data_IF_365042334064
#
_entry.id   IF_365042334064
#
_cell.length_a   1.000
_cell.length_b   1.000
_cell.length_c   1.000
_cell.angle_alpha   90.00
_cell.angle_beta   90.00
_cell.angle_gamma   90.00
#
_symmetry.space_group_name_H-M   'P 1'
#
loop_
_entity.id
_entity.type
_entity.pdbx_description
1 polymer ?
#
# COMPACT_ATOMS: atom_id res chain seq x y z
N UNK A 1 24.66 11.20 -39.36
CA UNK A 1 24.73 10.56 -40.53
C UNK A 1 24.51 8.93 -40.03
N UNK A 2 23.83 8.23 -40.92
CA UNK A 2 23.56 6.12 -40.59
C UNK A 2 22.41 6.28 -39.69
N UNK A 3 21.29 5.47 -39.72
CA UNK A 3 20.88 4.64 -40.72
C UNK A 3 19.39 4.76 -40.90
N UNK A 4 19.10 4.41 -42.16
CA UNK A 4 17.48 4.19 -42.40
C UNK A 4 17.48 2.82 -43.32
N UNK A 5 17.31 1.70 -41.71
CA UNK A 5 17.14 0.99 -42.36
C UNK A 5 15.73 0.68 -42.94
N UNK A 6 15.98 0.37 -44.24
CA UNK A 6 14.56 0.01 -45.12
C UNK A 6 14.73 -1.45 -45.12
N UNK A 7 13.42 -2.28 -43.98
CA UNK A 7 13.19 -3.25 -44.21
C UNK A 7 12.41 -3.68 -45.88
N UNK A 8 13.22 -4.26 -46.47
CA UNK A 8 12.62 -4.61 -48.00
C UNK A 8 12.36 -5.83 -47.76
N UNK A 9 10.82 -6.24 -47.47
CA UNK A 9 10.01 -7.53 -47.64
C UNK A 9 10.39 -7.79 -48.50
N UNK A 10 11.42 -9.26 -48.08
CA UNK A 10 11.27 -10.17 -49.54
C UNK A 10 10.74 -10.90 -49.71
N UNK A 11 9.64 -10.58 -51.14
CA UNK A 11 8.59 -11.41 -51.76
C UNK A 11 8.91 -12.83 -51.95
N UNK A 12 8.05 -14.38 -51.51
CA UNK A 12 8.22 -14.99 -51.66
C UNK A 12 8.88 -15.32 -53.70
N UNK A 13 9.31 -14.78 -53.91
CA UNK A 13 9.64 -15.22 -55.11
C UNK A 13 9.81 -17.05 -55.59
N UNK A 14 8.75 -17.52 -56.39
CA UNK A 14 9.02 -18.99 -56.97
C UNK A 14 10.46 -18.95 -58.19
N UNK A 15 11.02 -19.40 -58.15
CA UNK A 15 12.41 -19.31 -59.52
C UNK A 15 12.57 -17.94 -59.96
N UNK A 16 14.08 -17.65 -59.55
CA UNK A 16 14.89 -16.66 -59.96
C UNK A 16 15.08 -16.41 -61.30
N UNK A 17 14.59 -15.17 -62.19
CA UNK A 17 14.88 -15.43 -63.86
C UNK A 17 16.06 -14.70 -63.56
N UNK A 18 17.30 -14.94 -64.92
CA UNK A 18 18.45 -14.50 -64.91
C UNK A 18 18.12 -12.98 -65.19
N UNK A 19 17.23 -12.93 -65.45
CA UNK A 19 17.53 -10.86 -65.93
C UNK A 19 16.99 -10.30 -64.51
N UNK A 20 16.80 -10.88 -63.50
CA UNK A 20 16.80 -10.59 -62.11
C UNK A 20 15.13 -9.75 -62.00
N UNK A 21 14.63 -9.45 -63.11
CA UNK A 21 13.35 -8.71 -62.77
C UNK A 21 12.01 -9.52 -62.84
N UNK A 22 11.22 -9.51 -62.29
CA UNK A 22 10.00 -10.41 -61.49
C UNK A 22 8.78 -9.33 -61.73
N UNK A 23 7.65 -10.22 -62.74
CA UNK A 23 6.69 -9.33 -62.95
C UNK A 23 5.36 -10.09 -61.99
N UNK A 24 5.84 -11.03 -61.65
CA UNK A 24 4.55 -12.02 -61.12
C UNK A 24 4.65 -12.49 -59.74
N UNK A 25 4.47 -11.86 -58.94
CA UNK A 25 3.80 -11.74 -57.47
C UNK A 25 2.75 -12.49 -57.40
N UNK A 26 2.89 -13.22 -56.55
CA UNK A 26 2.22 -14.81 -55.91
C UNK A 26 1.49 -14.02 -54.77
N UNK A 27 0.30 -13.65 -54.82
CA UNK A 27 -0.78 -12.78 -54.28
C UNK A 27 -1.47 -14.28 -53.26
N UNK A 28 -1.44 -13.86 -52.18
CA UNK A 28 -2.38 -14.57 -51.39
C UNK A 28 -3.27 -14.57 -51.85
N UNK A 29 -4.74 -15.54 -51.22
CA UNK A 29 -5.76 -15.04 -51.43
C UNK A 29 -6.78 -14.11 -50.08
N UNK A 30 -7.46 -13.66 -50.68
CA UNK A 30 -7.87 -12.97 -49.59
C UNK A 30 -8.71 -13.85 -48.62
N UNK A 31 -8.02 -13.84 -47.59
CA UNK A 31 -9.20 -14.75 -46.23
C UNK A 31 -9.60 -13.58 -45.24
N UNK A 32 -10.68 -13.38 -45.52
CA UNK A 32 -11.78 -12.50 -44.56
C UNK A 32 -11.37 -13.13 -43.31
N UNK A 33 -9.77 -12.77 -42.32
CA UNK A 33 -9.89 -13.25 -41.09
C UNK A 33 -11.15 -12.52 -40.29
N UNK A 34 -11.40 -13.49 -39.37
CA UNK A 34 -12.85 -12.10 -38.37
C UNK A 34 -11.75 -10.73 -38.30
N UNK A 35 -10.43 -10.17 -38.04
CA UNK A 35 -9.62 -8.86 -38.04
C UNK A 35 -10.26 -7.97 -39.78
N UNK A 36 -10.88 -8.78 -40.65
CA UNK A 36 -11.81 -7.87 -41.64
C UNK A 36 -13.06 -7.04 -41.24
N UNK A 37 -13.74 -7.76 -40.46
CA UNK A 37 -14.72 -7.08 -39.66
C UNK A 37 -15.02 -6.01 -39.43
N UNK A 38 -14.66 -4.57 -40.00
CA UNK A 38 -14.26 -3.84 -39.65
C UNK A 38 -15.19 -2.77 -38.64
N UNK A 39 -16.62 -3.85 -37.93
CA UNK A 39 -17.07 -3.13 -36.56
C UNK A 39 -16.24 -3.56 -35.49
N UNK A 40 -15.18 -4.01 -35.08
CA UNK A 40 -15.23 -4.87 -33.76
C UNK A 40 -13.34 -4.61 -33.36
N UNK A 41 -12.88 -3.97 -32.67
CA UNK A 41 -11.31 -3.64 -33.19
C UNK A 41 -11.07 -4.73 -31.91
N UNK A 42 -11.69 -5.17 -30.97
CA UNK A 42 -11.27 -6.17 -30.07
C UNK A 42 -11.94 -7.27 -30.05
N UNK A 43 -11.74 -8.43 -29.91
CA UNK A 43 -12.71 -9.71 -29.43
C UNK A 43 -13.26 -9.64 -28.41
N UNK A 44 -14.22 -10.12 -27.71
CA UNK A 44 -14.73 -10.45 -27.14
C UNK A 44 -14.40 -10.78 -25.68
N UNK A 45 -13.18 -11.66 -25.68
CA UNK A 45 -12.15 -12.03 -24.48
C UNK A 45 -11.03 -10.77 -24.14
N UNK A 46 -10.90 -9.93 -25.41
CA UNK A 46 -10.19 -9.09 -24.81
C UNK A 46 -10.42 -8.12 -24.06
N UNK A 47 -12.02 -7.53 -24.89
CA UNK A 47 -12.71 -6.88 -23.66
C UNK A 47 -13.22 -7.23 -22.42
N UNK A 48 -13.20 -8.58 -21.90
CA UNK A 48 -13.43 -9.10 -20.69
C UNK A 48 -12.04 -8.73 -20.16
N UNK A 49 -10.99 -9.23 -20.43
CA UNK A 49 -9.91 -9.33 -19.94
C UNK A 49 -9.50 -7.90 -19.71
N UNK A 50 -9.82 -6.52 -20.15
CA UNK A 50 -9.34 -5.39 -20.36
C UNK A 50 -10.30 -4.79 -19.18
N UNK A 51 -11.34 -4.88 -19.02
CA UNK A 51 -12.52 -5.32 -17.69
C UNK A 51 -11.82 -5.25 -16.51
N UNK A 52 -11.34 -6.90 -16.82
CA UNK A 52 -11.20 -7.66 -15.18
C UNK A 52 -9.74 -6.79 -14.82
N UNK A 53 -8.97 -6.39 -15.93
CA UNK A 53 -7.44 -5.45 -15.22
C UNK A 53 -7.92 -3.78 -14.94
N UNK A 54 -9.17 -3.38 -14.98
CA UNK A 54 -9.20 -2.31 -14.83
C UNK A 54 -9.99 -2.43 -13.67
N UNK A 55 -11.08 -3.44 -13.04
CA UNK A 55 -11.77 -3.62 -12.38
C UNK A 55 -10.97 -4.73 -10.69
N UNK A 56 -9.54 -4.91 -11.34
CA UNK A 56 -8.26 -5.05 -10.40
C UNK A 56 -7.90 -4.00 -10.23
N UNK A 57 -7.34 -2.74 -10.96
CA UNK A 57 -6.36 -1.75 -10.83
C UNK A 57 -7.46 -0.84 -9.90
N UNK A 58 -8.81 -0.76 -9.95
CA UNK A 58 -9.66 -0.24 -9.24
C UNK A 58 -9.30 -0.69 -7.81
N UNK A 59 -9.72 -1.84 -7.71
CA UNK A 59 -9.62 -2.64 -6.14
C UNK A 59 -8.69 -2.16 -5.78
N UNK A 60 -7.27 -2.75 -6.42
CA UNK A 60 -6.05 -2.20 -5.45
C UNK A 60 -6.06 -1.02 -5.24
N UNK A 61 -6.33 0.13 -5.84
CA UNK A 61 -6.41 1.86 -5.29
C UNK A 61 -7.26 1.80 -3.98
N UNK A 62 -8.75 1.52 -3.93
CA UNK A 62 -9.65 1.34 -3.34
C UNK A 62 -9.04 0.37 -1.42
N UNK A 63 -8.22 -0.42 -1.84
CA UNK A 63 -8.05 -1.22 -0.58
C UNK A 63 -6.87 -0.34 -0.28
N UNK A 64 -6.05 0.19 -0.86
CA UNK A 64 -5.06 1.00 -0.56
C UNK A 64 -4.91 2.26 0.59
N UNK A 65 -6.11 2.76 -0.28
CA UNK A 65 -6.70 4.01 0.63
C UNK A 65 -7.53 3.48 2.13
N UNK A 66 -7.95 2.08 2.22
CA UNK A 66 -8.59 1.99 3.47
C UNK A 66 -7.69 1.79 3.99
N UNK A 67 -6.47 0.73 3.94
CA UNK A 67 -5.37 0.61 4.46
C UNK A 67 -4.81 1.79 5.24
N UNK A 68 -4.94 2.84 4.07
CA UNK A 68 -4.11 4.23 5.28
C UNK A 68 -5.05 4.81 6.15
N UNK A 69 -5.94 4.71 5.49
CA UNK A 69 -6.59 5.34 6.99
C UNK A 69 -7.15 4.33 8.16
N UNK A 70 -6.87 3.38 8.17
CA UNK A 70 -6.88 2.19 9.24
C UNK A 70 -5.60 2.55 9.72
N UNK A 71 -4.25 2.64 8.92
CA UNK A 71 -3.28 3.29 9.22
C UNK A 71 -3.09 4.17 10.36
N UNK A 72 -4.04 5.08 9.84
CA UNK A 72 -4.01 6.33 10.77
C UNK A 72 -4.74 6.74 11.96
N UNK A 73 -5.92 5.88 12.09
CA UNK A 73 -6.38 5.29 13.01
C UNK A 73 -5.53 4.67 14.02
N UNK A 74 -5.11 3.73 13.70
CA UNK A 74 -4.08 2.82 14.44
C UNK A 74 -3.02 3.43 14.93
N UNK A 75 -2.51 4.39 14.24
CA UNK A 75 -1.42 5.24 15.06
C UNK A 75 -2.12 6.40 16.15
N UNK A 76 -3.02 6.80 15.79
CA UNK A 76 -3.76 7.82 16.95
C UNK A 76 -4.33 7.04 17.92
N UNK A 77 -4.83 5.64 17.82
CA UNK A 77 -5.16 4.58 18.93
C UNK A 77 -4.34 4.67 19.86
N UNK A 78 -2.79 4.19 19.21
CA UNK A 78 -1.48 3.42 20.10
C UNK A 78 -1.39 5.08 20.52
N UNK A 79 -0.99 6.27 20.15
CA UNK A 79 -0.26 7.26 20.91
C UNK A 79 -1.45 7.69 22.11
N UNK A 80 -2.63 7.36 21.81
CA UNK A 80 -3.70 7.56 23.27
C UNK A 80 -3.26 6.51 24.45
N UNK A 81 -3.61 5.43 24.05
CA UNK A 81 -3.20 4.06 24.54
C UNK A 81 -1.69 4.59 25.20
N UNK A 82 -0.66 4.96 24.87
CA UNK A 82 0.69 5.27 25.15
C UNK A 82 0.52 6.36 26.86
N UNK A 83 -0.05 7.44 26.10
CA UNK A 83 -0.05 8.50 26.47
C UNK A 83 -1.30 8.13 28.20
N UNK A 84 -1.89 7.61 28.01
CA UNK A 84 -2.63 6.87 29.18
C UNK A 84 -1.96 5.93 29.89
N UNK A 85 -1.49 4.89 29.77
CA UNK A 85 -0.37 4.20 29.86
C UNK A 85 0.42 4.74 30.95
N UNK A 86 1.58 6.14 30.40
CA UNK A 86 2.25 6.86 30.81
C UNK A 86 1.75 7.54 32.40
N UNK A 87 0.08 7.97 31.59
CA UNK A 87 -0.51 8.42 32.94
C UNK A 87 -0.58 7.85 34.35
N UNK A 88 -0.91 6.45 34.24
CA UNK A 88 -1.25 5.60 34.87
C UNK A 88 -0.64 5.36 35.76
N UNK A 89 1.06 5.51 34.93
CA UNK A 89 2.16 4.74 35.62
C UNK A 89 2.72 5.84 36.80
N UNK A 90 2.58 6.98 36.20
CA UNK A 90 2.84 8.65 36.92
C UNK A 90 1.59 8.50 38.27
N UNK A 91 0.28 8.26 38.07
CA UNK A 91 -0.26 8.57 39.06
C UNK A 91 -0.21 7.38 40.10
N UNK A 92 0.39 6.31 40.03
CA UNK A 92 0.65 5.40 40.28
C UNK A 92 1.95 5.46 41.51
N UNK A 93 2.68 5.84 41.10
CA UNK A 93 3.74 6.73 41.71
C UNK A 93 3.96 7.46 42.36
N UNK A 94 2.85 8.85 42.17
CA UNK A 94 2.53 9.83 42.32
C UNK A 94 1.71 8.96 43.98
N UNK A 95 0.50 7.88 43.85
CA UNK A 95 -0.25 7.56 44.99
C UNK A 95 1.05 6.74 45.80
N UNK A 96 2.00 6.11 45.33
CA UNK A 96 2.99 5.36 46.52
C UNK A 96 3.75 7.07 47.02
N UNK A 97 4.01 7.84 46.49
CA UNK A 97 4.78 8.73 47.04
C UNK A 97 3.84 9.39 48.12
N UNK A 98 2.60 9.67 48.08
CA UNK A 98 1.73 10.65 48.70
C UNK A 98 1.51 9.00 50.07
N UNK A 99 1.68 7.72 50.05
CA UNK A 99 1.85 7.12 50.99
C UNK A 99 2.82 6.94 51.96
N UNK A 100 3.64 7.16 51.37
CA UNK A 100 4.92 6.94 52.14
C UNK A 100 5.08 8.67 52.97
N UNK A 101 4.84 9.64 52.50
CA UNK A 101 4.44 10.94 53.05
C UNK A 101 3.61 11.07 54.06
N UNK A 102 2.40 10.43 53.96
CA UNK A 102 1.52 10.26 54.86
C UNK A 102 1.99 9.20 56.28
N UNK A 103 2.76 8.34 55.84
CA UNK A 103 3.48 7.76 56.96
C UNK A 103 4.71 8.06 57.94
N UNK A 104 5.19 9.31 57.28
CA UNK A 104 6.29 10.46 57.49
C UNK A 104 5.55 11.16 58.13
N UNK A 105 4.71 11.80 57.90
CA UNK A 105 3.76 13.00 58.52
C UNK A 105 2.94 11.84 60.03
N UNK A 106 2.50 10.95 59.67
CA UNK A 106 1.90 10.05 61.03
C UNK A 106 2.87 9.37 61.98
N UNK A 107 4.07 9.23 61.45
CA UNK A 107 5.27 9.24 62.36
C UNK A 107 5.60 10.35 63.57
N UNK A 108 6.06 11.45 62.56
CA UNK A 108 5.71 12.39 63.38
C UNK A 108 5.11 13.06 64.68
N UNK A 109 3.71 13.10 63.90
CA UNK A 109 2.55 13.15 65.01
C UNK A 109 2.29 12.62 66.27
N UNK A 110 2.77 10.74 66.26
CA UNK A 110 2.99 10.08 67.22
C UNK A 110 4.50 10.13 68.27
N UNK A 111 5.40 11.21 67.34
CA UNK A 111 6.58 11.32 67.84
C UNK A 111 6.17 12.32 68.92
N UNK A 112 5.69 13.43 68.18
CA UNK A 112 5.10 14.80 69.11
C UNK A 112 3.91 14.39 70.03
N UNK A 113 3.60 13.41 70.04
CA UNK A 113 2.12 12.69 70.94
C UNK A 113 3.05 12.58 72.24
N UNK A 114 4.16 11.52 71.96
CA UNK A 114 5.27 11.04 73.26
C UNK A 114 5.69 11.81 74.02
N UNK A 115 6.66 12.81 73.32
CA UNK A 115 7.24 13.96 73.40
C UNK A 115 6.61 14.95 74.53
N UNK A 116 5.58 15.41 73.93
CA UNK A 116 4.37 15.66 74.73
C UNK A 116 3.84 15.08 76.30
N UNK A 117 3.40 13.98 75.88
CA UNK A 117 3.40 13.38 77.15
C UNK A 117 4.95 12.78 78.59
N UNK A 118 5.75 12.89 78.09
CA UNK A 118 7.16 12.62 78.45
C UNK A 118 7.39 13.82 79.04
N UNK A 119 6.74 15.25 78.51
CA UNK A 119 6.89 16.48 79.30
C UNK A 119 6.10 17.16 79.98
N UNK A 120 4.75 16.35 79.61
CA UNK A 120 4.11 16.90 80.94
C UNK A 120 3.91 15.94 82.23
N UNK A 121 5.15 14.85 81.96
CA UNK A 121 5.22 14.08 83.61
C UNK A 121 6.32 14.68 84.15
#
# INVERSE_FOLDING_TARGET
MSDNTSEHQEENIKGRPVSGRVWKVEKQPLRAKSRVVKNKKLTSWELKKQKRLEDKQFKDKVRALKDEKKAEKEAVVAALKERREKKEEQDRYDRLAAKMHAKKVDRLRRREKRNKALKER
#
